data_IF_699216415435
#
_entry.id   IF_699216415435
#
_cell.length_a   1.000
_cell.length_b   1.000
_cell.length_c   1.000
_cell.angle_alpha   90.00
_cell.angle_beta   90.00
_cell.angle_gamma   90.00
#
_symmetry.space_group_name_H-M   'P 1'
#
loop_
_entity.id
_entity.type
_entity.pdbx_description
1 polymer ?
#
# COMPACT_ATOMS: atom_id res chain seq x y z
N UNK A 1 14.39 -2.65 29.10
CA UNK A 1 14.40 -3.66 29.40
C UNK A 1 13.40 -3.94 28.19
N UNK A 2 14.16 -4.07 27.02
CA UNK A 2 13.43 -4.44 25.98
C UNK A 2 14.65 -5.04 24.88
N UNK A 3 14.61 -6.92 25.21
CA UNK A 3 15.48 -7.83 24.81
C UNK A 3 14.83 -8.89 24.78
N UNK A 4 13.27 -8.99 24.59
CA UNK A 4 12.94 -10.00 25.22
C UNK A 4 12.15 -10.90 23.85
N UNK A 5 11.43 -9.89 22.71
CA UNK A 5 10.74 -11.06 22.04
C UNK A 5 11.30 -11.99 20.90
N UNK A 6 12.44 -11.38 20.37
CA UNK A 6 13.08 -12.15 19.83
C UNK A 6 13.78 -13.29 20.63
N UNK A 7 14.38 -12.91 21.45
CA UNK A 7 15.26 -14.02 22.34
C UNK A 7 14.16 -14.89 22.96
N UNK A 8 12.76 -14.67 23.56
CA UNK A 8 11.83 -15.90 23.61
C UNK A 8 11.24 -16.60 22.72
N UNK A 9 11.26 -15.85 21.16
CA UNK A 9 10.79 -16.97 20.00
C UNK A 9 11.93 -17.68 19.93
N UNK A 10 13.31 -17.47 19.74
CA UNK A 10 14.02 -18.55 19.35
C UNK A 10 14.67 -19.13 20.55
N UNK A 11 13.88 -18.78 22.00
CA UNK A 11 14.26 -20.14 22.80
C UNK A 11 12.76 -21.11 23.20
N UNK A 12 12.08 -20.45 22.56
CA UNK A 12 10.83 -21.61 22.32
C UNK A 12 10.82 -22.52 22.46
N UNK A 13 10.36 -23.51 23.43
CA UNK A 13 10.61 -25.42 23.52
C UNK A 13 9.21 -25.67 23.46
N UNK A 14 8.50 -26.56 22.58
CA UNK A 14 7.26 -27.23 22.64
C UNK A 14 7.42 -28.48 23.19
N UNK A 15 6.60 -29.09 24.19
CA UNK A 15 6.40 -30.54 24.58
C UNK A 15 5.72 -31.37 23.18
N UNK A 16 6.27 -32.46 23.03
CA UNK A 16 5.55 -33.25 21.75
C UNK A 16 4.45 -34.12 22.62
N UNK A 17 3.32 -33.92 21.43
CA UNK A 17 2.29 -34.61 22.09
C UNK A 17 1.37 -35.73 20.74
N UNK A 18 0.69 -37.00 21.07
CA UNK A 18 0.57 -37.68 20.38
C UNK A 18 -0.55 -37.40 18.78
N UNK A 19 -0.68 -36.06 19.17
CA UNK A 19 -1.20 -35.72 17.80
C UNK A 19 -1.22 -34.11 17.91
N UNK A 20 0.06 -33.62 17.21
CA UNK A 20 0.72 -32.02 17.41
C UNK A 20 0.43 -31.63 15.90
N UNK A 21 0.84 -30.17 15.56
CA UNK A 21 1.43 -29.30 14.50
C UNK A 21 2.75 -30.50 14.34
N UNK A 22 2.97 -30.04 12.76
CA UNK A 22 4.27 -30.66 12.26
C UNK A 22 5.27 -29.65 12.62
N UNK A 23 6.21 -30.08 12.56
CA UNK A 23 7.68 -29.67 13.28
C UNK A 23 8.30 -28.76 12.60
N UNK A 24 8.54 -29.07 11.19
CA UNK A 24 9.02 -28.61 10.59
C UNK A 24 8.14 -27.22 9.41
N UNK A 25 7.00 -27.18 9.93
CA UNK A 25 6.06 -26.23 9.88
C UNK A 25 6.23 -25.00 10.81
N UNK A 26 6.28 -25.64 12.07
CA UNK A 26 6.01 -24.76 13.52
C UNK A 26 7.89 -24.24 13.15
N UNK A 27 8.98 -24.98 12.81
CA UNK A 27 10.17 -24.28 12.87
C UNK A 27 10.02 -22.83 11.70
N UNK A 28 9.40 -23.13 10.45
CA UNK A 28 9.90 -22.30 9.19
C UNK A 28 8.76 -20.86 10.28
N UNK A 29 7.59 -21.45 10.73
CA UNK A 29 6.52 -20.36 11.12
C UNK A 29 7.57 -19.37 11.88
N UNK A 30 8.30 -19.65 13.27
CA UNK A 30 9.09 -19.28 13.92
C UNK A 30 10.04 -18.28 13.09
N UNK A 31 10.74 -19.19 12.38
CA UNK A 31 12.06 -18.41 11.70
C UNK A 31 10.81 -16.93 10.87
N UNK A 32 9.86 -16.90 9.98
CA UNK A 32 9.16 -15.97 10.16
C UNK A 32 9.06 -14.82 10.95
N UNK A 33 8.50 -15.68 11.93
CA UNK A 33 7.65 -14.64 13.19
C UNK A 33 9.22 -13.60 13.86
N UNK A 34 10.42 -14.54 14.30
CA UNK A 34 11.44 -13.81 14.33
C UNK A 34 11.73 -12.81 13.24
N UNK A 35 12.11 -13.03 11.95
CA UNK A 35 12.02 -12.10 10.92
C UNK A 35 11.12 -10.90 10.99
N UNK A 36 9.71 -10.90 11.47
CA UNK A 36 9.10 -10.35 11.97
C UNK A 36 9.14 -9.30 13.13
N UNK A 37 9.61 -9.59 14.05
CA UNK A 37 9.84 -9.64 15.22
C UNK A 37 10.80 -8.21 14.67
N UNK A 38 12.07 -8.71 14.53
CA UNK A 38 13.39 -7.86 13.74
C UNK A 38 12.73 -6.96 13.18
N UNK A 39 12.04 -7.09 12.15
CA UNK A 39 11.37 -5.74 11.64
C UNK A 39 10.74 -4.80 11.96
N UNK A 40 10.06 -5.42 12.88
CA UNK A 40 8.74 -4.68 13.70
C UNK A 40 10.06 -3.72 15.13
N UNK A 41 10.78 -4.40 15.53
CA UNK A 41 12.01 -3.57 16.40
C UNK A 41 13.18 -2.68 16.14
N UNK A 42 12.89 -3.04 14.32
CA UNK A 42 13.76 -2.29 13.20
C UNK A 42 13.05 -0.89 13.25
N UNK A 43 11.67 -0.99 12.95
CA UNK A 43 10.95 -0.37 13.09
C UNK A 43 10.24 0.58 13.72
N UNK A 44 9.97 0.06 14.73
CA UNK A 44 10.03 1.04 16.40
C UNK A 44 11.29 1.97 16.72
N UNK A 45 12.56 1.08 16.64
CA UNK A 45 13.55 2.40 16.33
C UNK A 45 13.84 3.09 15.40
N UNK A 46 13.24 3.14 13.76
CA UNK A 46 13.36 4.10 13.14
C UNK A 46 12.17 5.22 13.43
N UNK A 47 11.01 4.84 13.75
CA UNK A 47 10.12 5.72 13.85
C UNK A 47 10.21 6.47 15.34
N UNK A 48 10.97 5.73 16.65
CA UNK A 48 11.49 6.62 17.29
C UNK A 48 12.60 8.02 17.08
N UNK A 49 13.79 7.19 16.61
CA UNK A 49 14.68 7.98 15.74
C UNK A 49 13.74 9.06 14.63
N UNK A 50 12.97 8.90 13.65
CA UNK A 50 11.68 10.31 13.51
C UNK A 50 11.28 11.00 14.42
N UNK A 51 10.56 10.43 15.59
CA UNK A 51 10.00 10.92 15.98
C UNK A 51 11.04 12.08 16.86
N UNK A 52 12.23 11.29 17.12
CA UNK A 52 13.33 11.87 17.55
C UNK A 52 13.83 13.15 16.99
N UNK A 53 14.42 12.60 15.36
CA UNK A 53 14.69 13.53 14.10
C UNK A 53 13.13 14.73 13.91
N UNK A 54 12.35 14.75 14.05
CA UNK A 54 11.15 15.33 14.10
C UNK A 54 11.33 16.54 15.57
N UNK A 55 11.21 16.02 16.86
CA UNK A 55 11.57 16.69 17.57
C UNK A 55 12.85 17.49 18.27
N UNK A 56 13.92 17.33 17.10
CA UNK A 56 15.26 17.67 17.12
C UNK A 56 15.64 18.10 16.37
N UNK A 57 15.82 17.64 15.11
CA UNK A 57 16.09 18.08 13.42
C UNK A 57 17.79 17.28 13.77
N UNK A 58 18.36 17.19 12.25
CA UNK A 58 19.48 16.59 11.85
C UNK A 58 20.94 16.92 12.52
N UNK A 59 21.00 18.30 13.40
CA UNK A 59 21.85 18.80 14.29
C UNK A 59 21.52 19.66 15.05
N UNK A 60 20.39 19.10 16.32
CA UNK A 60 20.08 19.92 17.40
C UNK A 60 21.08 19.68 18.02
N UNK A 61 21.50 20.60 19.30
CA UNK A 61 22.39 20.47 20.50
C UNK A 61 21.79 19.30 21.01
N UNK A 62 22.26 18.59 21.71
CA UNK A 62 21.42 17.43 22.94
C UNK A 62 20.57 17.78 23.53
N UNK A 63 19.71 17.47 23.83
CA UNK A 63 18.48 17.99 24.27
C UNK A 63 19.12 18.63 25.37
N UNK A 64 18.34 19.85 25.74
CA UNK A 64 18.49 20.72 26.71
C UNK A 64 18.33 20.25 27.99
N UNK A 65 19.41 19.60 29.18
CA UNK A 65 19.09 18.14 29.82
C UNK A 65 17.62 19.02 30.79
N UNK A 66 17.08 18.51 31.33
CA UNK A 66 16.12 19.12 32.00
C UNK A 66 17.25 20.11 33.44
N UNK A 67 18.53 19.54 33.64
CA UNK A 67 19.44 20.56 34.31
C UNK A 67 19.93 21.48 33.75
N UNK A 68 20.06 22.06 32.46
CA UNK A 68 20.19 22.79 31.85
C UNK A 68 19.07 24.02 31.63
N UNK A 69 17.92 23.59 31.44
CA UNK A 69 16.61 24.39 31.34
C UNK A 69 16.39 24.37 32.86
N UNK A 70 16.57 23.89 34.24
CA UNK A 70 16.71 24.35 35.52
C UNK A 70 17.28 25.28 35.80
N UNK A 71 18.94 25.11 35.20
CA UNK A 71 19.95 26.09 35.18
C UNK A 71 19.87 27.57 34.95
N UNK A 72 18.95 27.44 33.26
CA UNK A 72 18.44 28.55 33.19
C UNK A 72 17.32 29.61 33.77
N UNK A 73 16.52 28.54 34.14
CA UNK A 73 15.53 29.12 34.77
C UNK A 73 16.64 30.01 36.55
N UNK A 74 17.00 28.76 36.90
CA UNK A 74 18.23 29.28 38.23
C UNK A 74 18.46 30.57 37.82
N UNK A 75 19.54 31.09 37.09
CA UNK A 75 19.59 32.27 36.11
C UNK A 75 18.66 32.97 36.09
N UNK A 76 17.95 33.14 35.38
CA UNK A 76 17.23 34.20 35.53
C UNK A 76 16.30 34.22 36.48
N UNK A 77 16.20 33.61 37.46
CA UNK A 77 15.40 34.03 38.67
C UNK A 77 16.74 34.80 39.66
N UNK A 78 17.88 34.08 39.39
CA UNK A 78 19.20 34.79 40.59
C UNK A 78 19.21 36.67 39.92
N UNK A 79 18.97 36.76 38.51
CA UNK A 79 19.00 38.12 37.41
C UNK A 79 18.12 38.67 38.72
N UNK A 80 16.50 38.42 38.17
CA UNK A 80 15.89 39.11 39.20
C UNK A 80 15.69 39.40 40.62
N UNK A 81 16.16 38.26 41.22
CA UNK A 81 16.52 38.87 42.54
C UNK A 81 17.50 39.58 42.77
N UNK A 82 18.94 40.11 42.34
CA UNK A 82 19.58 40.85 41.86
C UNK A 82 19.05 42.23 41.41
N UNK A 83 18.27 42.16 40.54
CA UNK A 83 17.50 43.64 40.20
C UNK A 83 16.69 44.10 41.47
N UNK A 84 16.06 43.14 41.80
CA UNK A 84 15.04 43.64 42.94
C UNK A 84 15.53 43.86 44.04
N UNK A 85 16.95 43.64 44.67
CA UNK A 85 18.15 43.94 45.54
C UNK A 85 18.59 45.00 45.22
N UNK A 86 18.99 45.20 43.94
CA UNK A 86 19.29 46.60 43.79
C UNK A 86 18.49 47.71 43.70
N UNK A 87 17.16 47.53 43.33
CA UNK A 87 16.06 48.62 43.43
C UNK A 87 15.53 48.47 44.52
N UNK A 88 16.14 47.48 45.94
CA UNK A 88 15.94 47.90 47.23
C UNK A 88 16.88 48.93 47.94
N UNK A 89 17.86 48.32 47.35
CA UNK A 89 18.72 49.09 47.99
C UNK A 89 18.74 50.71 47.45
N UNK A 90 18.29 50.48 46.27
CA UNK A 90 18.21 52.56 45.38
C UNK A 90 17.13 53.08 46.44
N UNK A 91 16.20 52.18 47.08
CA UNK A 91 14.90 52.70 47.74
C UNK A 91 15.40 52.89 49.27
N UNK A 92 16.24 52.80 49.75
CA UNK A 92 16.52 52.90 51.17
C UNK A 92 17.00 54.62 50.92
N UNK A 93 16.58 55.53 51.72
CA UNK A 93 16.53 56.67 51.71
C UNK A 93 18.03 56.54 52.42
N UNK A 94 18.93 57.65 51.75
CA UNK A 94 19.93 58.41 52.71
C UNK A 94 19.65 59.65 53.65
N UNK A 95 19.30 58.60 54.88
CA UNK A 95 19.10 60.02 55.33
C UNK A 95 20.51 60.88 56.28
N UNK A 96 20.02 61.92 55.86
CA UNK A 96 20.64 63.05 56.43
C UNK A 96 20.92 63.08 57.82
N UNK A 97 21.86 63.12 58.82
CA UNK A 97 21.72 63.64 60.38
C UNK A 97 20.97 64.80 60.79
N UNK A 98 19.63 64.27 61.50
CA UNK A 98 18.72 64.93 61.90
C UNK A 98 19.40 66.22 62.82
N UNK A 99 19.49 67.59 62.52
CA UNK A 99 19.96 68.28 63.84
C UNK A 99 18.09 68.83 64.40
N UNK A 100 18.53 68.78 65.59
CA UNK A 100 17.50 68.88 66.60
C UNK A 100 16.35 70.36 65.91
N UNK A 101 15.35 70.24 65.76
CA UNK A 101 13.90 71.18 65.94
C UNK A 101 13.34 70.55 66.71
N UNK A 102 12.64 71.52 67.77
CA UNK A 102 11.53 71.10 68.63
C UNK A 102 10.26 70.25 67.83
N UNK A 103 9.92 68.97 68.36
CA UNK A 103 9.40 68.18 67.49
C UNK A 103 7.77 68.31 67.11
N UNK A 104 7.11 67.61 66.10
CA UNK A 104 5.58 67.62 66.63
C UNK A 104 5.09 66.63 67.51
N UNK A 105 4.09 66.34 68.20
CA UNK A 105 3.34 65.79 69.11
C UNK A 105 3.36 64.14 68.52
N UNK A 106 3.53 63.08 69.67
CA UNK A 106 3.24 61.76 68.87
C UNK A 106 2.50 61.75 68.34
N UNK A 107 1.40 61.94 68.66
CA UNK A 107 -0.14 62.15 67.38
C UNK A 107 0.01 62.52 66.54
N UNK A 108 0.63 63.50 65.98
CA UNK A 108 1.01 64.00 64.81
C UNK A 108 1.61 62.69 63.60
N UNK A 109 2.66 62.12 64.55
CA UNK A 109 3.67 61.03 64.20
C UNK A 109 3.33 59.79 63.63
N UNK A 110 1.88 59.44 64.53
CA UNK A 110 1.34 58.32 63.84
C UNK A 110 0.51 58.74 62.88
N UNK A 111 -0.18 60.07 63.04
CA UNK A 111 -0.99 60.06 61.83
C UNK A 111 -0.20 60.14 60.33
N UNK A 112 1.06 61.03 60.76
CA UNK A 112 2.40 61.12 59.01
C UNK A 112 2.40 59.44 58.87
N UNK A 113 2.60 58.23 60.31
CA UNK A 113 3.06 57.11 59.67
C UNK A 113 1.53 56.37 58.90
N UNK A 114 0.33 56.51 59.26
CA UNK A 114 -1.01 56.48 59.09
C UNK A 114 -0.83 56.16 57.59
N UNK A 115 -0.72 57.88 57.43
CA UNK A 115 -1.03 58.32 55.84
C UNK A 115 0.31 57.55 54.78
N UNK A 116 1.12 57.43 55.27
CA UNK A 116 2.27 57.27 54.69
C UNK A 116 1.89 55.20 54.24
N UNK A 117 1.85 54.55 55.25
CA UNK A 117 1.24 53.14 55.25
C UNK A 117 -0.11 53.00 54.23
N UNK A 118 -1.15 54.19 54.30
CA UNK A 118 -2.16 53.83 53.43
C UNK A 118 -1.84 54.19 51.72
N UNK A 119 -0.81 55.35 51.62
CA UNK A 119 -0.26 55.76 50.18
C UNK A 119 0.75 54.05 49.65
N UNK A 120 1.31 53.57 50.63
CA UNK A 120 2.23 52.33 50.37
C UNK A 120 1.31 51.57 50.14
N UNK A 121 0.52 51.53 50.58
CA UNK A 121 -0.97 50.10 50.57
C UNK A 121 -1.69 49.97 49.12
N UNK A 122 -2.11 51.32 48.81
CA UNK A 122 -2.37 52.00 47.36
C UNK A 122 -1.20 51.77 46.21
N UNK A 123 0.04 52.17 46.62
CA UNK A 123 0.95 51.56 45.39
C UNK A 123 0.82 50.07 45.55
N UNK A 124 0.73 49.41 46.31
CA UNK A 124 1.00 48.05 46.70
C UNK A 124 -0.31 47.42 45.44
N UNK A 125 -1.24 48.19 45.86
CA UNK A 125 -2.68 47.28 45.62
C UNK A 125 -2.85 47.63 44.23
N UNK A 126 -1.93 48.71 43.41
CA UNK A 126 -2.24 49.37 42.04
C UNK A 126 -0.93 48.42 41.43
N UNK A 127 0.00 48.03 42.10
CA UNK A 127 1.03 47.25 41.63
C UNK A 127 0.63 45.87 41.75
N UNK A 128 -0.59 45.54 42.32
CA UNK A 128 -1.06 43.86 41.91
C UNK A 128 -2.01 43.80 40.70
N UNK A 129 -2.63 45.18 41.07
CA UNK A 129 -3.94 45.34 39.85
C UNK A 129 -3.21 44.67 38.55
N UNK A 130 -2.23 45.89 38.05
CA UNK A 130 -1.23 45.89 37.13
C UNK A 130 -0.50 44.54 36.67
N UNK A 131 -0.05 43.73 37.56
CA UNK A 131 0.69 42.43 37.67
C UNK A 131 -0.59 41.50 37.09
N UNK A 132 -1.69 41.53 37.66
CA UNK A 132 -2.91 40.27 37.39
C UNK A 132 -3.63 41.27 35.82
N UNK A 133 -3.61 42.18 35.58
CA UNK A 133 -4.00 42.59 34.35
C UNK A 133 -2.88 42.45 33.11
N UNK A 134 -1.48 41.94 33.24
CA UNK A 134 -0.57 41.84 32.74
C UNK A 134 -0.32 40.03 32.78
N UNK A 135 -0.85 39.23 33.69
CA UNK A 135 -0.59 38.34 33.56
C UNK A 135 -1.83 37.05 32.88
N UNK A 136 -2.84 38.23 32.85
CA UNK A 136 -4.04 38.00 31.98
C UNK A 136 -3.83 37.98 30.41
N UNK A 137 -2.86 39.23 30.06
CA UNK A 137 -2.43 39.42 28.52
C UNK A 137 -1.82 38.54 28.32
N UNK A 138 -0.79 38.10 29.17
CA UNK A 138 -0.20 37.01 28.80
C UNK A 138 -0.70 35.52 28.54
N UNK A 139 -1.45 35.34 28.85
CA UNK A 139 -2.36 34.18 29.42
C UNK A 139 -3.16 34.21 28.18
N UNK A 140 -4.07 35.10 28.00
CA UNK A 140 -4.68 35.33 26.31
C UNK A 140 -3.69 35.12 24.91
N UNK A 141 -2.43 35.77 25.09
CA UNK A 141 -1.99 35.58 24.02
C UNK A 141 -1.10 34.28 24.02
N UNK A 142 -0.85 33.32 25.00
CA UNK A 142 -0.20 32.12 24.77
C UNK A 142 -1.59 31.35 24.39
N UNK A 143 -2.73 31.36 24.82
CA UNK A 143 -4.30 30.63 24.38
C UNK A 143 -4.63 30.83 22.83
N UNK A 144 -4.36 32.25 22.69
CA UNK A 144 -4.19 32.34 21.01
C UNK A 144 -2.90 31.62 20.44
N UNK A 145 -2.26 32.12 20.72
CA UNK A 145 -0.86 30.88 20.00
C UNK A 145 -0.94 29.27 20.18
N UNK A 146 -1.47 28.61 21.29
CA UNK A 146 -2.06 27.60 21.35
C UNK A 146 -3.05 26.92 19.92
N UNK A 147 -3.88 27.96 20.12
CA UNK A 147 -4.87 27.70 19.14
C UNK A 147 -4.79 27.61 17.76
N UNK A 148 -3.77 28.41 17.18
CA UNK A 148 -3.20 29.06 16.38
C UNK A 148 -2.04 27.82 15.81
N UNK A 149 -1.51 27.33 16.67
CA UNK A 149 -1.04 26.04 16.61
C UNK A 149 -1.30 24.70 16.31
N UNK A 150 -2.22 24.90 16.85
CA UNK A 150 -3.42 23.62 16.78
C UNK A 150 -4.05 23.80 15.52
N UNK A 151 -4.78 24.37 15.01
CA UNK A 151 -5.67 24.73 13.98
C UNK A 151 -4.41 24.54 12.82
N UNK A 152 -3.23 24.94 12.86
CA UNK A 152 -1.84 24.48 11.64
C UNK A 152 -1.78 23.40 12.20
N UNK A 153 -2.07 22.72 12.66
CA UNK A 153 -0.85 21.27 12.80
C UNK A 153 -2.39 20.58 12.45
N UNK A 154 -3.60 20.84 13.11
CA UNK A 154 -4.96 20.17 12.39
C UNK A 154 -5.06 20.03 10.91
N UNK A 155 -4.74 21.55 10.12
CA UNK A 155 -4.60 21.43 8.78
C UNK A 155 -3.69 21.10 8.19
N UNK A 156 -2.49 20.88 8.62
CA UNK A 156 -1.61 19.92 8.14
C UNK A 156 -1.53 17.82 7.87
N UNK A 157 -2.41 17.72 8.87
CA UNK A 157 -3.02 16.55 9.35
C UNK A 157 -3.56 16.17 7.83
N UNK A 158 -5.06 17.18 8.29
CA UNK A 158 -5.88 17.00 7.13
C UNK A 158 -5.68 16.88 6.02
N UNK A 159 -4.07 17.87 5.18
CA UNK A 159 -3.40 17.58 3.92
C UNK A 159 -2.72 16.43 3.72
N UNK A 160 -2.24 15.76 4.96
CA UNK A 160 -1.18 15.35 4.80
C UNK A 160 -2.16 13.69 4.38
N UNK A 161 -3.13 13.51 4.93
CA UNK A 161 -4.23 12.48 5.02
C UNK A 161 -5.00 12.69 3.66
N UNK A 162 -5.59 13.65 3.12
CA UNK A 162 -6.11 13.96 2.22
C UNK A 162 -4.99 13.36 0.63
N UNK A 163 -3.55 13.56 0.86
CA UNK A 163 -2.80 13.23 0.01
C UNK A 163 -2.50 11.82 -0.20
N UNK A 164 -2.27 11.22 0.91
CA UNK A 164 -2.81 9.57 1.29
C UNK A 164 -3.45 8.95 0.76
N UNK A 165 -5.30 9.57 0.69
CA UNK A 165 -6.05 8.98 0.32
C UNK A 165 -6.10 8.67 -1.38
N UNK A 166 -5.61 10.28 -1.48
CA UNK A 166 -5.39 10.14 -2.93
C UNK A 166 -4.37 9.30 -3.73
N UNK A 167 -3.49 8.87 -2.90
CA UNK A 167 -2.28 8.31 -3.63
C UNK A 167 -2.87 6.77 -3.27
N UNK A 168 -3.57 6.51 -2.87
CA UNK A 168 -4.30 5.05 -2.21
C UNK A 168 -5.22 5.03 -3.16
N UNK A 169 -5.77 5.78 -3.92
CA UNK A 169 -7.20 5.90 -4.67
C UNK A 169 -6.62 5.82 -6.04
N UNK A 170 -5.22 6.25 -6.46
CA UNK A 170 -4.12 6.58 -7.88
C UNK A 170 -3.84 4.57 -7.73
N UNK A 171 -2.88 4.52 -6.67
CA UNK A 171 -2.55 3.11 -6.35
C UNK A 171 -3.56 2.14 -6.90
N UNK A 172 -4.64 1.97 -6.07
CA UNK A 172 -6.07 1.20 -6.40
C UNK A 172 -6.01 0.90 -7.86
N UNK A 173 -6.65 2.24 -8.32
CA UNK A 173 -6.91 2.55 -9.85
C UNK A 173 -6.21 1.42 -10.93
N UNK A 174 -4.45 2.06 -10.28
CA UNK A 174 -3.70 1.81 -11.44
C UNK A 174 -3.49 -0.07 -11.22
N UNK A 175 -3.86 -0.90 -10.15
CA UNK A 175 -3.68 -1.63 -9.55
C UNK A 175 -4.58 -3.04 -10.55
N UNK A 176 -6.20 -2.33 -10.52
CA UNK A 176 -7.30 -2.22 -11.01
C UNK A 176 -6.82 -2.13 -12.68
N UNK A 177 -6.23 -1.35 -13.41
CA UNK A 177 -6.19 -1.56 -14.82
C UNK A 177 -5.44 -2.77 -14.74
N UNK A 178 -4.17 -2.68 -14.15
CA UNK A 178 -3.49 -3.85 -14.74
C UNK A 178 -3.83 -5.02 -14.87
N UNK A 179 -4.37 -5.50 -13.57
CA UNK A 179 -5.67 -6.37 -13.52
C UNK A 179 -6.60 -6.83 -14.74
N UNK A 180 -7.17 -5.53 -14.98
CA UNK A 180 -7.71 -5.83 -16.50
C UNK A 180 -7.01 -5.93 -17.75
N UNK A 181 -6.00 -5.55 -17.24
CA UNK A 181 -5.00 -5.55 -19.01
C UNK A 181 -4.28 -6.70 -18.86
N UNK A 182 -4.27 -7.59 -17.83
CA UNK A 182 -3.63 -9.05 -17.51
C UNK A 182 -5.34 -10.12 -18.02
N UNK A 183 -6.31 -9.73 -17.39
CA UNK A 183 -7.22 -10.45 -17.73
C UNK A 183 -7.76 -10.89 -19.39
N UNK A 184 -7.43 -9.12 -20.39
CA UNK A 184 -7.37 -9.00 -21.68
C UNK A 184 -6.78 -9.74 -22.18
N UNK A 185 -5.33 -9.79 -22.01
CA UNK A 185 -4.00 -10.46 -22.09
C UNK A 185 -4.86 -12.29 -22.34
N UNK A 186 -4.87 -12.78 -21.16
CA UNK A 186 -5.64 -13.99 -21.16
C UNK A 186 -6.08 -14.29 -21.81
N UNK A 187 -7.37 -13.72 -21.92
CA UNK A 187 -8.62 -13.86 -22.79
C UNK A 187 -8.34 -14.07 -24.38
N UNK A 188 -7.34 -13.03 -24.88
CA UNK A 188 -6.48 -12.95 -25.66
C UNK A 188 -5.90 -14.29 -26.01
N UNK A 189 -5.08 -14.74 -25.46
CA UNK A 189 -4.37 -15.97 -25.72
C UNK A 189 -4.97 -17.18 -25.89
N UNK A 190 -6.36 -17.02 -24.75
CA UNK A 190 -7.41 -17.94 -24.86
C UNK A 190 -8.06 -18.45 -26.18
N UNK A 191 -8.38 -17.37 -26.53
CA UNK A 191 -9.63 -17.45 -27.87
C UNK A 191 -8.11 -17.89 -28.93
N UNK A 192 -6.82 -17.14 -28.61
CA UNK A 192 -6.11 -17.67 -30.24
C UNK A 192 -5.60 -18.91 -29.55
N UNK A 193 -5.58 -19.86 -28.53
CA UNK A 193 -5.82 -21.15 -28.13
C UNK A 193 -6.80 -22.19 -28.99
N UNK A 194 -7.73 -21.18 -28.38
CA UNK A 194 -9.34 -22.67 -29.10
C UNK A 194 -9.61 -22.39 -30.31
N UNK A 195 -9.03 -20.93 -31.24
CA UNK A 195 -8.75 -20.94 -32.68
C UNK A 195 -8.27 -22.18 -33.34
N UNK A 196 -6.89 -22.21 -32.46
CA UNK A 196 -5.42 -23.17 -32.89
C UNK A 196 -6.29 -24.58 -32.36
N UNK A 197 -7.02 -25.51 -31.93
CA UNK A 197 -7.65 -25.88 -31.50
C UNK A 197 -8.90 -26.45 -32.57
N UNK A 198 -10.18 -25.52 -32.68
CA UNK A 198 -10.70 -25.89 -33.96
C UNK A 198 -9.63 -26.05 -35.36
N UNK A 199 -8.75 -25.21 -35.79
CA UNK A 199 -7.77 -25.52 -36.88
C UNK A 199 -7.65 -26.92 -36.93
N UNK A 200 -6.49 -27.61 -35.40
CA UNK A 200 -6.42 -29.14 -35.10
C UNK A 200 -7.32 -30.06 -36.00
N UNK A 201 -8.93 -29.82 -34.95
CA UNK A 201 -10.19 -30.53 -35.13
C UNK A 201 -10.55 -31.22 -36.53
N UNK A 202 -10.67 -29.84 -37.37
CA UNK A 202 -10.51 -29.91 -38.56
C UNK A 202 -9.40 -30.60 -39.61
N UNK A 203 -8.54 -30.37 -39.53
CA UNK A 203 -7.26 -31.07 -40.07
C UNK A 203 -7.27 -32.78 -39.43
N UNK A 204 -8.00 -33.11 -38.35
CA UNK A 204 -7.55 -34.32 -37.52
C UNK A 204 -9.11 -35.08 -38.98
N UNK A 205 -10.31 -34.18 -38.74
CA UNK A 205 -11.34 -34.65 -39.39
C UNK A 205 -10.80 -34.92 -41.06
N UNK A 206 -10.16 -33.91 -41.22
CA UNK A 206 -10.10 -33.90 -42.78
C UNK A 206 -8.91 -35.49 -43.47
N UNK A 207 -7.82 -35.27 -42.63
CA UNK A 207 -6.99 -36.88 -42.35
C UNK A 207 -7.86 -37.85 -42.22
N UNK A 208 -8.89 -37.98 -41.27
CA UNK A 208 -9.59 -39.61 -41.26
C UNK A 208 -10.50 -39.32 -42.49
N UNK A 209 -11.08 -38.10 -42.87
CA UNK A 209 -11.71 -38.40 -44.06
C UNK A 209 -11.14 -39.17 -45.27
N UNK A 210 -9.85 -38.08 -45.81
CA UNK A 210 -8.54 -38.81 -46.54
C UNK A 210 -8.64 -40.35 -46.46
N UNK A 211 -8.28 -40.82 -44.97
CA UNK A 211 -7.93 -42.42 -44.93
C UNK A 211 -9.06 -42.91 -45.06
N UNK A 212 -10.44 -42.95 -44.69
CA UNK A 212 -11.68 -43.50 -45.07
C UNK A 212 -11.65 -43.69 -46.64
N UNK A 213 -11.65 -42.65 -47.64
CA UNK A 213 -11.83 -42.51 -48.79
C UNK A 213 -10.71 -43.57 -49.25
N UNK A 214 -9.38 -43.70 -49.09
CA UNK A 214 -8.26 -44.00 -49.58
C UNK A 214 -8.73 -46.08 -49.02
N UNK A 215 -9.08 -46.17 -47.77
CA UNK A 215 -9.31 -47.21 -47.24
C UNK A 215 -10.67 -47.87 -48.62
N UNK A 216 -11.61 -47.12 -48.75
CA UNK A 216 -12.87 -47.11 -49.92
C UNK A 216 -12.57 -47.67 -51.14
N UNK A 217 -11.46 -46.99 -51.29
CA UNK A 217 -10.84 -47.02 -52.91
C UNK A 217 -10.08 -48.65 -53.17
N UNK A 218 -9.10 -48.63 -51.60
CA UNK A 218 -8.46 -49.94 -51.68
C UNK A 218 -9.49 -51.09 -51.17
N UNK A 219 -10.39 -50.87 -51.16
CA UNK A 219 -11.43 -52.30 -51.16
C UNK A 219 -12.81 -52.38 -52.52
N UNK A 220 -12.58 -51.56 -52.86
CA UNK A 220 -13.26 -51.62 -54.77
C UNK A 220 -12.29 -52.03 -54.96
N UNK A 221 -11.42 -52.17 -54.88
CA UNK A 221 -10.13 -52.56 -56.13
C UNK A 221 -10.22 -54.14 -55.48
N UNK A 222 -10.08 -54.43 -54.39
CA UNK A 222 -9.99 -56.00 -53.98
C UNK A 222 -11.10 -56.88 -53.97
N UNK A 223 -12.88 -56.02 -54.19
CA UNK A 223 -13.50 -56.27 -54.43
C UNK A 223 -14.06 -56.54 -55.99
N UNK A 224 -13.25 -56.00 -56.65
CA UNK A 224 -13.18 -56.13 -58.45
C UNK A 224 -12.07 -56.42 -58.73
N UNK A 225 -11.20 -57.45 -58.89
CA UNK A 225 -10.05 -57.82 -59.66
C UNK A 225 -10.00 -57.66 -60.80
N UNK A 226 -11.04 -57.49 -61.93
CA UNK A 226 -10.90 -57.05 -63.09
C UNK A 226 -9.84 -55.52 -63.33
N UNK A 227 -10.13 -54.88 -62.42
CA UNK A 227 -9.65 -53.45 -62.28
C UNK A 227 -8.01 -53.49 -61.35
N UNK A 228 -7.27 -54.49 -61.76
CA UNK A 228 -5.95 -54.68 -61.33
C UNK A 228 -5.17 -55.36 -63.09
N UNK A 229 -5.96 -55.02 -64.32
CA UNK A 229 -5.56 -55.08 -65.01
C UNK A 229 -4.85 -54.05 -65.91
N UNK A 230 -3.28 -54.29 -65.41
CA UNK A 230 -2.27 -53.55 -66.13
C UNK A 230 -2.29 -53.39 -68.13
N UNK A 231 -2.74 -51.89 -68.02
CA UNK A 231 -2.37 -51.97 -69.41
C UNK A 231 -1.49 -52.49 -70.31
N UNK A 232 -2.32 -53.07 -71.47
CA UNK A 232 -1.96 -53.90 -72.28
C UNK A 232 -0.04 -53.14 -72.36
N UNK A 233 1.03 -53.44 -72.30
CA UNK A 233 2.22 -53.67 -72.21
C UNK A 233 2.64 -52.15 -73.93
N UNK A 234 2.97 -50.98 -73.39
CA UNK A 234 2.80 -49.99 -75.19
C UNK A 234 3.86 -51.01 -75.92
N UNK A 235 4.02 -51.18 -76.83
CA UNK A 235 4.66 -51.52 -77.86
C UNK A 235 5.86 -50.82 -78.27
N UNK A 236 6.81 -50.73 -77.65
CA UNK A 236 8.80 -50.42 -77.99
C UNK A 236 8.51 -50.24 -79.19
N UNK A 237 9.06 -49.06 -79.97
CA UNK A 237 9.46 -49.14 -80.96
C UNK A 237 11.30 -49.61 -80.98
N UNK A 238 11.44 -50.75 -81.81
CA UNK A 238 12.68 -51.31 -81.55
C UNK A 238 13.64 -50.05 -82.63
N UNK A 239 14.71 -49.29 -82.10
CA UNK A 239 15.10 -48.71 -83.19
C UNK A 239 16.14 -49.44 -83.64
N UNK A 240 16.49 -49.70 -84.85
CA UNK A 240 17.77 -50.04 -85.56
C UNK A 240 18.97 -49.29 -84.91
N UNK A 241 19.41 -50.36 -84.32
CA UNK A 241 21.09 -49.50 -83.77
C UNK A 241 22.12 -50.02 -85.20
N UNK A 242 22.49 -49.07 -85.30
CA UNK A 242 23.81 -48.78 -86.45
C UNK A 242 24.85 -49.88 -85.76
N UNK A 243 25.64 -51.06 -86.06
CA UNK A 243 26.51 -51.90 -85.73
C UNK A 243 27.59 -50.66 -86.34
N UNK A 244 28.74 -50.69 -85.16
CA UNK A 244 29.98 -49.64 -85.23
C UNK A 244 30.75 -51.07 -85.15
N UNK A 245 31.72 -50.76 -86.83
CA UNK A 245 32.59 -51.97 -86.86
C UNK A 245 33.36 -51.64 -85.60
N UNK A 246 33.98 -52.14 -85.10
CA UNK A 246 35.57 -52.47 -84.42
C UNK A 246 36.52 -51.98 -85.15
N UNK A 247 37.13 -50.26 -84.45
CA UNK A 247 38.14 -49.84 -84.68
C UNK A 247 39.46 -50.67 -84.04
N UNK A 248 40.06 -50.53 -84.52
CA UNK A 248 41.77 -51.45 -84.53
C UNK A 248 41.95 -50.62 -82.90
N UNK A 249 42.46 -51.22 -81.64
CA UNK A 249 43.36 -50.89 -80.48
C UNK A 249 44.90 -50.39 -80.72
N UNK A 250 45.01 -49.65 -81.00
CA UNK A 250 46.47 -48.86 -81.25
C UNK A 250 46.66 -48.13 -79.28
N UNK A 251 47.68 -49.00 -79.00
CA UNK A 251 48.15 -48.37 -77.40
C UNK A 251 48.38 -46.76 -77.91
N UNK A 252 48.26 -46.07 -76.84
CA UNK A 252 48.34 -45.42 -76.50
C UNK A 252 47.78 -44.18 -74.63
N UNK A 253 48.61 -45.18 -73.93
CA UNK A 253 48.02 -44.35 -72.35
C UNK A 253 48.67 -43.04 -72.60
N UNK A 254 47.80 -41.89 -72.21
CA UNK A 254 48.46 -41.87 -70.98
C UNK A 254 47.17 -40.41 -70.21
N UNK A 255 47.29 -40.63 -68.76
CA UNK A 255 47.01 -39.87 -67.85
C UNK A 255 45.86 -39.37 -67.99
N UNK A 256 45.02 -39.03 -66.88
CA UNK A 256 44.21 -38.29 -66.18
C UNK A 256 44.56 -36.82 -66.11
N UNK A 257 43.59 -36.08 -66.39
CA UNK A 257 43.44 -34.84 -65.32
C UNK A 257 41.86 -34.64 -65.08
N UNK A 258 41.88 -34.45 -63.74
CA UNK A 258 41.73 -33.16 -63.53
C UNK A 258 40.37 -32.05 -63.63
N UNK A 259 39.36 -31.93 -62.16
CA UNK A 259 38.26 -31.55 -61.98
C UNK A 259 38.18 -30.10 -61.95
N UNK A 260 38.18 -29.04 -63.50
CA UNK A 260 38.34 -27.58 -63.21
C UNK A 260 37.12 -27.03 -63.54
N UNK A 261 35.70 -26.65 -63.05
CA UNK A 261 35.11 -25.42 -63.52
C UNK A 261 34.58 -25.20 -64.46
N UNK A 262 33.37 -24.78 -64.83
CA UNK A 262 32.75 -23.25 -65.43
C UNK A 262 31.16 -23.12 -64.91
N UNK A 263 30.78 -22.72 -63.62
CA UNK A 263 30.51 -21.02 -63.73
C UNK A 263 29.56 -20.64 -64.63
N UNK A 264 28.41 -20.64 -63.91
CA UNK A 264 27.07 -19.43 -64.57
C UNK A 264 26.89 -18.79 -62.73
N UNK A 265 27.55 -17.10 -63.16
CA UNK A 265 27.63 -16.15 -62.37
C UNK A 265 26.19 -15.53 -62.94
N UNK A 266 25.60 -14.38 -62.34
CA UNK A 266 25.46 -13.90 -60.87
C UNK A 266 24.10 -13.35 -60.50
N UNK A 267 23.71 -12.93 -59.93
CA UNK A 267 22.51 -11.80 -60.04
C UNK A 267 21.49 -12.05 -58.65
N UNK A 268 22.03 -11.39 -57.38
CA UNK A 268 21.30 -11.17 -56.38
C UNK A 268 20.94 -11.61 -54.99
N UNK A 269 21.81 -11.52 -54.08
CA UNK A 269 21.75 -11.36 -52.34
C UNK A 269 20.27 -10.60 -51.73
N UNK A 270 19.46 -11.01 -51.10
CA UNK A 270 19.07 -10.18 -49.80
C UNK A 270 19.37 -10.77 -48.72
N UNK A 271 19.84 -10.03 -47.71
CA UNK A 271 20.72 -10.32 -46.62
C UNK A 271 19.60 -10.56 -45.08
N UNK A 272 19.86 -11.75 -44.54
CA UNK A 272 19.57 -11.45 -43.04
C UNK A 272 20.52 -12.04 -41.95
N UNK A 273 20.39 -11.61 -40.78
CA UNK A 273 21.84 -11.79 -39.66
C UNK A 273 22.13 -13.15 -39.09
N UNK A 274 23.41 -12.93 -38.73
CA UNK A 274 24.06 -13.75 -37.63
C UNK A 274 23.31 -14.94 -36.76
N UNK A 275 23.16 -15.97 -36.67
CA UNK A 275 22.66 -16.54 -35.28
C UNK A 275 24.40 -17.20 -34.78
N UNK A 276 24.96 -16.54 -33.85
CA UNK A 276 26.11 -17.42 -33.44
C UNK A 276 25.88 -18.83 -32.35
N UNK A 277 26.92 -19.78 -33.30
CA UNK A 277 26.90 -20.89 -32.27
C UNK A 277 27.93 -20.88 -31.26
N UNK A 278 27.25 -21.43 -30.02
CA UNK A 278 27.62 -21.02 -28.60
C UNK A 278 27.38 -22.78 -28.21
N UNK A 279 28.96 -23.22 -27.75
CA UNK A 279 28.87 -24.50 -27.65
C UNK A 279 27.75 -25.45 -26.57
N UNK A 280 27.83 -26.69 -26.45
CA UNK A 280 27.15 -27.95 -25.76
C UNK A 280 27.27 -27.73 -24.62
N UNK A 281 26.14 -27.67 -23.68
CA UNK A 281 26.17 -27.85 -22.68
C UNK A 281 25.17 -29.64 -22.57
N UNK A 282 25.87 -29.89 -21.14
CA UNK A 282 25.25 -31.17 -20.77
C UNK A 282 24.02 -31.10 -20.62
N UNK A 283 23.29 -32.19 -21.21
CA UNK A 283 21.95 -32.42 -20.01
C UNK A 283 22.02 -33.80 -19.32
N UNK A 284 21.66 -33.43 -17.51
CA UNK A 284 21.86 -33.99 -16.88
C UNK A 284 20.33 -34.88 -16.69
N UNK A 285 20.11 -36.03 -16.77
CA UNK A 285 18.33 -36.54 -16.53
C UNK A 285 18.65 -35.88 -15.13
N UNK A 286 17.15 -36.01 -14.84
CA UNK A 286 16.44 -36.50 -14.01
C UNK A 286 15.15 -37.79 -13.92
N UNK A 287 15.32 -38.41 -13.21
CA UNK A 287 14.27 -39.37 -13.27
C UNK A 287 12.90 -39.13 -12.44
N UNK A 288 12.04 -39.86 -12.85
CA UNK A 288 11.09 -40.38 -12.07
C UNK A 288 9.75 -39.59 -11.67
N UNK A 289 9.02 -38.80 -12.61
CA UNK A 289 7.42 -38.33 -12.25
C UNK A 289 6.57 -39.17 -11.51
N UNK A 290 6.49 -39.37 -10.08
CA UNK A 290 5.65 -40.10 -9.29
C UNK A 290 3.76 -39.54 -10.09
N UNK A 291 2.70 -40.20 -10.44
CA UNK A 291 1.90 -40.14 -11.24
C UNK A 291 0.77 -39.21 -9.88
N UNK A 292 0.69 -38.51 -10.31
CA UNK A 292 -0.88 -37.42 -9.41
C UNK A 292 -2.30 -38.16 -10.33
N UNK A 293 -2.83 -39.30 -9.44
CA UNK A 293 -3.98 -39.80 -9.74
C UNK A 293 -5.09 -38.63 -9.49
N UNK A 294 -6.17 -38.44 -10.23
CA UNK A 294 -7.13 -37.64 -9.83
C UNK A 294 -8.59 -38.36 -9.40
N UNK A 295 -8.54 -38.53 -8.21
CA UNK A 295 -9.36 -39.80 -7.34
C UNK A 295 -10.62 -38.79 -6.44
N UNK A 296 -11.75 -38.57 -6.78
CA UNK A 296 -12.91 -38.28 -5.78
C UNK A 296 -13.12 -36.93 -4.93
N UNK A 297 -13.78 -36.34 -6.23
CA UNK A 297 -14.78 -35.18 -5.64
C UNK A 297 -15.87 -35.81 -4.81
N UNK A 298 -16.24 -36.42 -3.19
CA UNK A 298 -16.88 -36.00 -2.47
C UNK A 298 -18.10 -34.93 -2.24
N UNK A 299 -19.44 -35.14 -2.79
CA UNK A 299 -20.21 -34.05 -2.50
C UNK A 299 -20.70 -33.96 -1.27
N UNK A 300 -19.95 -33.30 -0.17
CA UNK A 300 -20.64 -32.60 0.95
C UNK A 300 -22.31 -32.38 1.02
N UNK A 301 -23.22 -32.79 1.95
CA UNK A 301 -24.53 -32.45 2.26
C UNK A 301 -24.67 -31.22 3.02
N UNK A 302 -25.51 -30.30 2.95
CA UNK A 302 -25.85 -29.02 3.24
C UNK A 302 -26.43 -29.23 5.00
N UNK A 303 -25.63 -28.76 5.85
CA UNK A 303 -25.38 -28.22 7.15
C UNK A 303 -26.45 -27.48 7.25
N UNK A 304 -27.58 -27.88 8.26
CA UNK A 304 -28.71 -26.59 8.27
C UNK A 304 -28.16 -25.71 9.71
N UNK A 305 -28.72 -24.64 9.42
CA UNK A 305 -28.83 -23.85 10.86
C UNK A 305 -28.63 -23.97 12.07
N UNK A 306 -28.14 -22.88 12.99
CA UNK A 306 -27.49 -22.91 14.09
C UNK A 306 -28.42 -22.69 15.29
N UNK A 307 -28.60 -22.21 16.33
CA UNK A 307 -27.53 -22.53 17.01
C UNK A 307 -27.23 -23.34 19.11
N UNK A 308 -26.45 -22.62 19.87
CA UNK A 308 -26.01 -21.26 20.82
C UNK A 308 -24.69 -20.81 20.78
N UNK A 309 -24.50 -19.78 21.04
CA UNK A 309 -23.31 -19.00 20.86
C UNK A 309 -23.30 -19.16 22.48
N UNK A 310 -21.92 -19.33 22.77
CA UNK A 310 -21.02 -19.37 24.38
C UNK A 310 -20.56 -18.38 24.57
N UNK A 311 -20.84 -17.29 25.58
CA UNK A 311 -20.74 -16.09 25.83
C UNK A 311 -18.92 -16.40 26.37
N UNK A 312 -17.93 -15.82 25.57
CA UNK A 312 -16.93 -15.44 26.24
C UNK A 312 -16.89 -13.80 26.91
N UNK A 313 -17.12 -14.32 28.23
CA UNK A 313 -17.45 -13.14 29.76
C UNK A 313 -15.85 -12.59 29.28
N UNK A 314 -15.37 -11.44 28.25
CA UNK A 314 -14.63 -10.59 28.62
C UNK A 314 -15.37 -9.33 29.57
N UNK A 315 -15.29 -9.57 31.03
CA UNK A 315 -15.63 -8.46 31.41
C UNK A 315 -14.29 -7.61 31.78
N UNK A 316 -14.42 -6.45 31.14
CA UNK A 316 -13.21 -5.72 31.49
C UNK A 316 -12.39 -4.62 30.75
N UNK A 317 -12.81 -4.80 29.02
CA UNK A 317 -12.19 -3.92 28.02
C UNK A 317 -13.39 -2.58 28.16
N UNK A 318 -12.27 -2.20 28.14
CA UNK A 318 -13.10 -0.48 28.18
C UNK A 318 -13.71 -0.25 26.83
N UNK A 319 -13.05 -0.49 25.70
CA UNK A 319 -13.19 -0.26 24.49
C UNK A 319 -14.25 -1.42 24.37
N UNK A 320 -14.86 -2.57 24.52
CA UNK A 320 -16.19 -3.18 24.24
C UNK A 320 -17.23 -2.73 25.28
N UNK A 321 -16.73 -2.42 26.31
CA UNK A 321 -17.96 -1.33 27.18
C UNK A 321 -18.43 -0.23 26.88
N UNK A 322 -17.67 -0.03 25.71
CA UNK A 322 -18.03 1.43 25.29
C UNK A 322 -18.84 1.10 23.90
N UNK A 323 -18.48 0.02 22.84
CA UNK A 323 -19.51 -0.29 22.10
C UNK A 323 -20.29 -0.98 22.17
N UNK A 324 -20.38 -1.74 23.16
CA UNK A 324 -22.38 -2.37 23.92
C UNK A 324 -22.68 -0.92 24.62
N UNK A 325 -22.13 -0.27 25.25
CA UNK A 325 -22.42 1.17 25.46
C UNK A 325 -23.37 2.07 24.28
N UNK A 326 -22.76 1.91 22.99
CA UNK A 326 -23.36 2.72 21.93
C UNK A 326 -24.24 1.66 21.15
N UNK A 327 -24.06 0.44 21.29
CA UNK A 327 -24.71 -0.53 20.71
C UNK A 327 -26.42 -0.57 21.43
N UNK A 328 -26.82 -0.27 22.69
CA UNK A 328 -27.53 -0.05 23.85
C UNK A 328 -28.78 1.35 23.61
N UNK A 329 -27.87 2.53 23.08
CA UNK A 329 -28.68 3.94 23.31
C UNK A 329 -29.17 3.99 21.80
N UNK A 330 -30.27 3.77 22.44
CA UNK A 330 -31.39 4.05 21.78
C UNK A 330 -31.82 4.99 21.63
N UNK A 331 -31.36 5.99 21.67
CA UNK A 331 -31.56 7.43 21.78
C UNK A 331 -31.49 7.81 19.93
N UNK A 332 -32.78 8.83 19.95
CA UNK A 332 -33.02 8.55 18.47
C UNK A 332 -31.96 9.67 17.64
N UNK A 333 -31.21 9.31 16.89
CA UNK A 333 -30.10 10.25 15.76
C UNK A 333 -31.28 10.91 15.10
N UNK A 334 -31.22 12.05 15.73
CA UNK A 334 -31.91 13.33 14.48
C UNK A 334 -32.78 13.71 15.41
N UNK A 335 -33.05 15.49 15.36
CA UNK A 335 -33.77 16.09 15.71
C UNK A 335 -35.57 15.60 14.90
N UNK A 336 -36.41 15.11 15.98
CA UNK A 336 -37.80 15.12 15.53
C UNK A 336 -38.57 16.14 15.82
N UNK A 337 -38.76 16.40 14.54
CA UNK A 337 -39.84 17.69 14.80
C UNK A 337 -41.33 16.89 15.23
N UNK A 338 -41.68 17.54 16.40
CA UNK A 338 -42.82 17.26 17.20
C UNK A 338 -43.87 18.21 16.67
N UNK A 339 -44.57 18.09 15.53
CA UNK A 339 -45.69 18.62 15.79
C UNK A 339 -47.03 17.84 15.99
N UNK A 340 -48.16 18.01 16.78
CA UNK A 340 -49.32 17.84 17.35
C UNK A 340 -50.15 17.70 16.07
N UNK A 341 -50.37 16.46 15.93
CA UNK A 341 -51.96 16.66 15.48
C UNK A 341 -52.72 15.59 14.69
N UNK A 342 -53.46 14.67 15.48
CA UNK A 342 -54.36 13.55 14.95
C UNK A 342 -55.38 13.64 13.66
N UNK A 343 -55.59 12.44 13.08
CA UNK A 343 -56.31 12.20 11.78
C UNK A 343 -57.37 12.49 12.27
N UNK A 344 -58.26 12.92 10.85
CA UNK A 344 -59.51 13.09 10.75
C UNK A 344 -60.49 14.45 11.18
N UNK A 345 -60.83 15.29 10.65
CA UNK A 345 -61.89 15.75 9.84
C UNK A 345 -62.05 17.36 9.12
N UNK A 346 -62.64 16.91 7.78
CA UNK A 346 -63.69 18.26 7.23
C UNK A 346 -62.76 19.36 7.24
N UNK A 347 -62.45 20.18 5.62
CA UNK A 347 -63.34 20.90 5.49
C UNK A 347 -62.62 21.49 3.98
N UNK A 348 -63.26 21.56 3.05
CA UNK A 348 -63.52 21.92 1.56
C UNK A 348 -62.86 23.81 1.94
N UNK A 349 -62.96 24.35 0.67
CA UNK A 349 -63.43 25.72 0.03
C UNK A 349 -61.93 26.45 0.41
N UNK A 350 -60.97 27.72 -0.08
CA UNK A 350 -60.79 27.64 -0.96
C UNK A 350 -60.33 28.47 -1.47
N UNK A 351 -59.52 29.42 -2.34
CA UNK A 351 -58.88 30.12 -2.61
C UNK A 351 -57.33 30.29 -1.98
N UNK A 352 -56.26 31.08 -3.08
CA UNK A 352 -55.89 31.24 -4.22
C UNK A 352 -54.36 31.51 -4.90
N UNK A 353 -54.83 31.08 -6.38
CA UNK A 353 -53.32 30.98 -7.12
C UNK A 353 -52.72 32.27 -7.78
N UNK A 354 -52.10 32.66 -7.52
CA UNK A 354 -51.34 33.66 -8.21
C UNK A 354 -50.01 33.92 -7.39
N UNK A 355 -49.34 33.73 -7.46
CA UNK A 355 -47.71 34.87 -7.39
C UNK A 355 -46.70 34.09 -7.61
N UNK A 356 -46.49 32.37 -8.10
CA UNK A 356 -44.95 31.48 -8.52
C UNK A 356 -44.48 31.32 -9.68
N UNK A 357 -45.34 32.12 -10.82
CA UNK A 357 -44.79 32.48 -12.09
C UNK A 357 -44.08 33.42 -12.51
N UNK A 358 -42.64 33.14 -12.28
CA UNK A 358 -41.45 34.35 -12.59
C UNK A 358 -40.32 33.83 -11.55
N UNK A 359 -39.21 33.03 -11.84
CA UNK A 359 -38.58 34.01 -12.35
C UNK A 359 -37.40 32.67 -13.83
N UNK A 360 -37.82 32.61 -15.06
CA UNK A 360 -36.63 31.85 -15.64
C UNK A 360 -36.02 33.19 -16.54
N UNK A 361 -35.05 32.84 -16.17
CA UNK A 361 -33.58 32.85 -17.09
C UNK A 361 -33.25 34.51 -17.09
N UNK A 362 -31.61 34.94 -16.81
CA UNK A 362 -30.93 36.08 -17.71
C UNK A 362 -29.64 34.98 -18.02
N UNK A 363 -30.24 35.52 -19.34
CA UNK A 363 -28.56 35.42 -20.07
C UNK A 363 -27.67 36.56 -20.18
N UNK A 364 -26.57 36.23 -21.22
CA UNK A 364 -25.19 37.33 -21.47
C UNK A 364 -24.39 37.60 -20.68
N UNK A 365 -22.92 37.64 -21.01
CA UNK A 365 -22.71 37.56 -22.18
C UNK A 365 -21.77 36.54 -22.96
#
# INVERSE_FOLDING_TARGET
MELTLKRYLEEAEFSQSKRGYDRDEVDEFLDRAVAMATKVEAKLTQTMEEARRTTFGPAGPPARSEAEIEAEIERRVAVRLAEAEASAAAAAPAAPPLAAQPGPTEEEHAEEMRRTLVLAQRTADAAIREAREDAEKLRAEADQEVAALRSEAESEVQRRRADLDRELAEARNNANQNVREEIAELEGVREALRADVGVLERHVEEQRNQLRSTVGELQRLLEDPAGFRLAPTPALLDPEIPRLDPVEAGDEEPSEPEDETHDFTAGQVIEAPPVEHAAPVSIESPEEQGGLSFGDVEHEPPIPSGPPTEEIATTGDPFMDELRKAMSDDEPLGPRDDAPGGPAADRSVGLDDDERRGWRFGRRR
#
